data_IF_662884752347
#
_entry.id   IF_662884752347
#
_cell.length_a   1.000
_cell.length_b   1.000
_cell.length_c   1.000
_cell.angle_alpha   90.00
_cell.angle_beta   90.00
_cell.angle_gamma   90.00
#
_symmetry.space_group_name_H-M   'P 1'
#
loop_
_entity.id
_entity.type
_entity.pdbx_description
1 polymer ?
#
# COMPACT_ATOMS: atom_id res chain seq x y z
N UNK A 1 -3.58 13.11 -15.06
CA UNK A 1 -3.95 12.30 -15.52
C UNK A 1 -3.65 10.55 -14.69
N UNK A 2 -2.72 10.46 -14.22
CA UNK A 2 -2.67 9.25 -13.20
C UNK A 2 -3.24 9.67 -12.16
N UNK A 3 -3.37 10.84 -10.82
CA UNK A 3 -4.24 10.58 -9.96
C UNK A 3 -5.88 10.05 -10.11
N UNK A 4 -6.06 10.64 -10.85
CA UNK A 4 -7.73 9.86 -11.47
C UNK A 4 -7.27 8.47 -11.83
N UNK A 5 -6.68 7.46 -11.84
CA UNK A 5 -6.42 6.25 -11.67
C UNK A 5 -6.23 6.23 -10.63
N UNK A 6 -6.06 6.51 -9.70
CA UNK A 6 -5.87 6.10 -8.15
C UNK A 6 -6.71 6.58 -7.04
N UNK A 7 -8.12 6.96 -7.89
CA UNK A 7 -8.84 7.58 -6.92
C UNK A 7 -9.71 6.28 -6.82
N UNK A 8 -10.47 6.03 -5.31
CA UNK A 8 -11.22 5.16 -5.09
C UNK A 8 -10.09 3.74 -4.73
N UNK A 9 -8.62 3.88 -4.51
CA UNK A 9 -8.30 2.73 -3.86
C UNK A 9 -8.41 1.83 -3.17
N UNK A 10 -8.90 2.26 -1.88
CA UNK A 10 -9.46 1.26 -1.05
C UNK A 10 -10.92 0.52 -1.65
N UNK A 11 -11.39 1.17 -2.49
CA UNK A 11 -12.84 0.24 -3.37
C UNK A 11 -11.68 -0.90 -4.60
N UNK A 12 -11.17 -0.32 -4.86
CA UNK A 12 -10.17 -1.25 -6.05
C UNK A 12 -9.53 -1.95 -5.37
N UNK A 13 -8.75 -2.12 -4.71
CA UNK A 13 -7.82 -3.47 -4.20
C UNK A 13 -8.91 -4.26 -4.06
N UNK A 14 -10.07 -4.28 -3.00
CA UNK A 14 -11.09 -5.87 -2.77
C UNK A 14 -11.24 -6.03 -3.72
N UNK A 15 -11.52 -5.46 -4.75
CA UNK A 15 -12.22 -5.78 -6.04
C UNK A 15 -11.10 -6.22 -7.16
N UNK A 16 -10.31 -6.33 -7.27
CA UNK A 16 -8.88 -6.36 -8.17
C UNK A 16 -7.84 -6.96 -7.38
N UNK A 17 -7.24 -6.96 -6.69
CA UNK A 17 -5.60 -7.99 -6.21
C UNK A 17 -6.16 -8.62 -5.16
N UNK A 18 -7.00 -8.24 -4.46
CA UNK A 18 -6.56 -9.19 -2.99
C UNK A 18 -7.55 -10.55 -3.46
N UNK A 19 -8.37 -10.74 -4.17
CA UNK A 19 -8.87 -12.17 -5.12
C UNK A 19 -7.88 -12.82 -5.56
N UNK A 20 -6.89 -12.31 -6.06
CA UNK A 20 -5.96 -12.36 -6.62
C UNK A 20 -4.92 -12.90 -5.85
N UNK A 21 -4.38 -12.38 -4.84
CA UNK A 21 -3.61 -12.92 -3.57
C UNK A 21 -4.34 -13.56 -2.94
N UNK A 22 -5.21 -14.01 -3.03
CA UNK A 22 -6.11 -15.41 -1.85
C UNK A 22 -5.83 -16.21 -2.75
N UNK A 23 -5.99 -16.49 -4.10
CA UNK A 23 -5.94 -17.84 -5.29
C UNK A 23 -4.55 -17.63 -5.08
N UNK A 24 -3.13 -17.01 -5.40
CA UNK A 24 -2.44 -17.11 -5.47
C UNK A 24 -1.54 -17.86 -4.02
N UNK A 25 -2.28 -17.18 -2.58
CA UNK A 25 -1.40 -18.13 -1.70
C UNK A 25 -2.52 -19.60 -1.14
N UNK A 26 -3.42 -19.70 -1.94
CA UNK A 26 -4.60 -20.75 -1.80
C UNK A 26 -3.35 -21.90 -2.73
N UNK A 27 -3.19 -21.26 -4.03
CA UNK A 27 -2.24 -22.50 -5.14
C UNK A 27 -0.34 -22.42 -4.83
N UNK A 28 -0.13 -21.81 -3.64
CA UNK A 28 1.18 -21.66 -3.73
C UNK A 28 2.06 -20.82 -4.50
N UNK A 29 1.54 -20.51 -5.41
CA UNK A 29 1.92 -19.22 -6.22
C UNK A 29 2.65 -17.86 -5.87
N UNK A 30 3.84 -17.43 -6.00
CA UNK A 30 4.25 -16.32 -5.42
C UNK A 30 3.81 -14.80 -5.44
N UNK A 31 3.04 -13.73 -4.32
CA UNK A 31 2.42 -12.71 -3.95
C UNK A 31 3.16 -11.86 -3.90
N UNK A 32 4.67 -11.73 -4.53
CA UNK A 32 5.54 -10.58 -4.47
C UNK A 32 5.45 -9.26 -5.10
N UNK A 33 5.03 -9.33 -6.25
CA UNK A 33 4.54 -8.40 -7.34
C UNK A 33 3.12 -7.50 -6.51
N UNK A 34 1.82 -8.67 -6.28
CA UNK A 34 1.26 -8.23 -5.68
C UNK A 34 0.89 -7.64 -4.44
N UNK A 35 1.33 -7.58 -3.36
CA UNK A 35 1.94 -6.99 -1.99
C UNK A 35 2.69 -5.58 -2.58
N UNK A 36 3.72 -5.58 -3.76
CA UNK A 36 3.93 -4.20 -3.86
C UNK A 36 3.35 -3.38 -4.24
N UNK A 37 2.09 -3.80 -5.22
CA UNK A 37 1.20 -2.88 -5.61
C UNK A 37 0.29 -2.48 -4.64
N UNK A 38 -0.24 -3.26 -3.24
CA UNK A 38 -0.60 -2.99 -2.02
C UNK A 38 0.13 -1.73 -1.14
N UNK A 39 1.16 -2.01 -0.92
CA UNK A 39 2.77 -1.67 -0.31
C UNK A 39 2.88 0.35 -0.86
N UNK A 40 2.56 -0.02 -2.18
CA UNK A 40 2.65 1.19 -2.70
C UNK A 40 1.46 2.10 -2.90
N UNK A 41 0.27 1.74 -2.69
CA UNK A 41 -0.97 2.89 -2.49
C UNK A 41 -0.87 2.74 -0.79
N UNK A 42 -0.53 1.93 0.05
CA UNK A 42 0.33 2.61 1.65
C UNK A 42 0.63 3.55 1.62
N UNK A 43 1.95 3.50 0.94
CA UNK A 43 2.76 4.72 0.85
C UNK A 43 2.29 5.90 0.34
N UNK A 44 1.51 5.78 -0.96
CA UNK A 44 0.39 6.71 -1.72
C UNK A 44 0.06 7.63 -0.42
N UNK A 45 -1.03 6.63 0.10
CA UNK A 45 -1.81 7.45 1.29
C UNK A 45 -0.77 8.45 2.22
N UNK A 46 0.27 7.66 2.70
CA UNK A 46 1.29 8.54 3.54
C UNK A 46 1.98 9.95 2.91
N UNK A 47 2.28 9.47 1.58
CA UNK A 47 2.63 10.71 0.73
C UNK A 47 1.97 11.94 0.71
N UNK A 48 0.55 11.32 0.46
CA UNK A 48 -0.83 12.21 0.58
C UNK A 48 -0.85 12.85 1.81
N UNK A 49 -0.88 12.70 3.31
CA UNK A 49 -0.88 13.06 4.43
C UNK A 49 0.45 14.03 4.69
N UNK A 50 1.46 13.53 4.35
CA UNK A 50 2.70 14.23 4.59
C UNK A 50 2.64 15.54 3.40
N UNK A 51 2.16 16.02 2.28
CA UNK A 51 2.22 16.97 1.33
C UNK A 51 1.07 18.05 1.22
N UNK A 52 0.19 17.97 2.50
CA UNK A 52 -0.82 18.59 2.77
C UNK A 52 -1.95 19.04 1.94
N UNK A 53 -3.24 19.41 2.35
CA UNK A 53 -4.75 19.27 2.37
C UNK A 53 -5.74 19.65 0.89
N UNK A 54 -4.71 20.58 0.19
CA UNK A 54 -5.46 21.28 -1.09
C UNK A 54 -5.61 19.85 -2.10
N UNK A 55 -5.44 19.10 -1.96
CA UNK A 55 -5.84 17.90 -2.67
C UNK A 55 -6.35 17.04 -2.54
N UNK A 56 -7.52 16.77 -2.33
CA UNK A 56 -8.09 15.76 -1.31
C UNK A 56 -7.56 14.45 -2.06
N UNK A 57 -7.37 13.48 -1.01
CA UNK A 57 -7.64 11.97 -1.11
C UNK A 57 -9.00 11.80 -1.63
N UNK A 58 -9.02 11.79 -2.89
CA UNK A 58 -10.26 11.09 -3.37
C UNK A 58 -10.51 9.42 -3.30
N UNK A 59 -11.02 9.59 -2.30
CA UNK A 59 -11.43 7.74 -1.56
C UNK A 59 -12.45 8.14 -0.64
N UNK A 60 -13.76 7.04 -0.83
CA UNK A 60 -14.83 6.85 0.03
C UNK A 60 -14.07 7.00 1.51
N UNK A 61 -13.21 6.21 1.77
CA UNK A 61 -12.47 6.06 3.37
C UNK A 61 -11.51 7.10 3.39
N UNK A 62 -11.54 8.71 2.36
CA UNK A 62 -10.28 9.35 3.10
C UNK A 62 -9.97 9.66 4.03
N UNK A 63 -10.79 9.88 5.29
CA UNK A 63 -10.64 10.26 6.51
C UNK A 63 -10.29 9.02 7.12
N UNK A 64 -10.64 7.91 6.95
CA UNK A 64 -9.93 6.91 8.15
C UNK A 64 -8.54 6.60 7.63
N UNK A 65 -8.39 6.87 5.98
CA UNK A 65 -7.05 6.24 5.41
C UNK A 65 -6.22 7.43 5.96
N UNK A 66 -6.35 8.82 5.95
CA UNK A 66 -5.61 10.09 6.58
C UNK A 66 -4.95 9.63 8.00
N UNK A 67 -6.16 9.23 8.62
CA UNK A 67 -6.07 9.02 10.05
C UNK A 67 -5.25 8.18 10.41
N UNK A 68 -5.28 6.88 9.72
CA UNK A 68 -3.99 5.41 9.97
C UNK A 68 -2.83 6.45 9.47
N UNK A 69 -3.29 6.96 8.11
CA UNK A 69 -1.67 7.76 7.75
C UNK A 69 -1.23 8.12 9.01
N UNK A 70 -1.38 9.20 9.71
CA UNK A 70 -1.26 10.30 10.62
C UNK A 70 -0.42 9.62 11.73
N UNK A 71 -1.25 8.10 12.18
CA UNK A 71 -0.11 7.07 13.22
C UNK A 71 0.56 6.50 13.19
N UNK A 72 1.17 6.42 11.55
CA UNK A 72 2.44 5.90 10.93
C UNK A 72 3.56 6.89 11.39
N UNK A 73 4.57 5.64 11.43
CA UNK A 73 5.74 6.06 12.27
C UNK A 73 6.88 6.14 10.92
N UNK A 74 7.07 5.34 10.30
CA UNK A 74 7.67 4.89 9.13
C UNK A 74 8.64 3.85 9.22
N UNK A 75 8.19 2.70 10.70
CA UNK A 75 8.93 1.69 10.69
C UNK A 75 8.02 0.87 10.03
N UNK A 76 7.87 -0.28 9.18
CA UNK A 76 7.63 -1.20 7.95
C UNK A 76 6.44 -2.01 8.76
N UNK A 77 6.83 -2.41 9.93
CA UNK A 77 6.18 -3.45 10.58
C UNK A 77 4.86 -2.92 10.91
N UNK A 78 5.15 -1.26 11.82
CA UNK A 78 4.09 -1.08 12.44
C UNK A 78 2.97 -0.04 11.44
N UNK A 79 3.84 0.31 10.47
CA UNK A 79 2.76 0.73 9.57
C UNK A 79 2.14 -0.38 8.95
N UNK A 80 2.70 -1.30 8.27
CA UNK A 80 1.48 -2.37 8.09
C UNK A 80 0.83 -2.72 8.55
N UNK A 81 0.86 -2.90 10.22
CA UNK A 81 0.50 -3.48 10.93
C UNK A 81 -1.13 -2.77 11.20
N UNK A 82 -1.14 -1.30 11.25
CA UNK A 82 -1.88 -0.55 11.25
C UNK A 82 -2.67 -0.50 10.47
N UNK A 83 -2.35 -0.23 8.70
CA UNK A 83 -3.15 -0.62 7.86
C UNK A 83 -3.94 -1.61 7.63
N UNK A 84 -3.62 -2.44 8.15
CA UNK A 84 -4.11 -3.84 8.31
C UNK A 84 -5.70 -3.75 9.15
N UNK A 85 -5.19 -3.59 10.06
CA UNK A 85 -6.82 -2.93 10.60
C UNK A 85 -7.97 -2.76 9.90
N UNK A 86 -7.68 -2.02 8.83
CA UNK A 86 -8.78 -1.11 8.16
C UNK A 86 -9.81 -2.22 7.67
N UNK A 87 -10.37 -3.06 8.62
CA UNK A 87 -11.33 -3.84 8.00
C UNK A 87 -12.26 -3.51 6.69
N UNK A 88 -12.45 -2.56 6.86
CA UNK A 88 -13.36 -2.07 5.55
C UNK A 88 -12.59 -2.09 4.11
N UNK A 89 -11.43 -2.20 4.40
CA UNK A 89 -10.18 -2.76 3.07
C UNK A 89 -9.70 -3.81 2.81
N UNK A 90 -8.94 -4.50 4.38
CA UNK A 90 -8.71 -5.53 4.14
C UNK A 90 -9.52 -7.11 4.96
N UNK A 91 -9.71 -7.77 3.80
CA UNK A 91 -10.55 -8.98 4.24
C UNK A 91 -9.87 -9.72 5.50
N UNK A 92 -10.44 -10.70 5.88
CA UNK A 92 -10.18 -11.16 7.36
C UNK A 92 -9.14 -12.58 6.65
N UNK A 93 -9.48 -12.62 5.75
CA UNK A 93 -8.34 -13.68 4.87
C UNK A 93 -6.82 -13.23 4.83
N UNK A 94 -6.45 -12.32 4.68
CA UNK A 94 -5.56 -11.18 4.61
C UNK A 94 -5.02 -10.61 5.88
N UNK A 95 -6.16 -10.48 6.52
CA UNK A 95 -5.57 -10.13 8.16
C UNK A 95 -4.89 -10.93 8.71
N UNK A 96 -5.52 -12.27 8.26
CA UNK A 96 -4.95 -13.11 9.31
C UNK A 96 -3.76 -13.92 8.64
N UNK A 97 -3.37 -14.21 7.44
CA UNK A 97 -2.37 -14.65 6.35
C UNK A 97 -1.14 -14.19 7.00
N UNK A 98 -0.12 -15.11 7.60
CA UNK A 98 1.17 -14.93 7.97
C UNK A 98 1.84 -14.87 6.91
N UNK A 99 1.90 -15.26 5.45
CA UNK A 99 2.43 -15.21 4.18
C UNK A 99 2.01 -13.50 3.56
N UNK A 100 0.82 -13.35 3.33
CA UNK A 100 0.74 -12.05 3.16
C UNK A 100 1.11 -11.11 3.80
N UNK A 101 1.09 -10.89 5.32
CA UNK A 101 1.74 -10.18 6.61
C UNK A 101 3.17 -9.73 5.93
N UNK A 102 3.95 -11.22 5.89
CA UNK A 102 5.22 -10.73 5.34
C UNK A 102 5.59 -10.02 4.18
N UNK A 103 5.27 -10.53 3.33
CA UNK A 103 5.20 -10.44 1.87
C UNK A 103 4.93 -8.23 1.84
N UNK A 104 4.32 -8.19 2.36
CA UNK A 104 3.73 -6.68 2.47
C UNK A 104 4.35 -5.71 3.68
N UNK A 105 4.90 -6.42 4.27
CA UNK A 105 6.02 -5.73 5.10
C UNK A 105 7.38 -5.92 4.49
N UNK A 106 7.72 -6.29 3.59
CA UNK A 106 8.98 -6.44 3.20
C UNK A 106 9.06 -5.60 2.13
N UNK A 107 7.72 -5.92 1.26
CA UNK A 107 7.38 -4.56 0.50
C UNK A 107 7.40 -3.26 0.85
N UNK A 108 7.08 -2.82 1.68
CA UNK A 108 6.58 -1.58 2.30
C UNK A 108 8.03 -1.07 2.62
N UNK A 109 9.13 -2.10 3.36
CA UNK A 109 10.18 -1.66 3.89
C UNK A 109 10.75 -1.46 2.75
N UNK A 110 10.74 -2.14 1.21
CA UNK A 110 11.66 -1.33 0.39
C UNK A 110 11.28 -0.10 -0.14
N UNK A 111 10.18 0.08 -0.25
CA UNK A 111 9.54 0.89 -1.08
C UNK A 111 9.17 2.55 0.19
N UNK A 112 9.66 2.18 1.02
CA UNK A 112 9.20 3.23 2.32
C UNK A 112 10.59 4.16 2.05
N UNK A 113 11.50 3.92 1.23
CA UNK A 113 12.47 5.20 1.08
C UNK A 113 11.87 6.54 0.38
N UNK A 114 11.23 6.07 -0.83
CA UNK A 114 10.60 6.72 -1.44
C UNK A 114 9.57 8.10 -0.86
N UNK A 115 9.20 7.80 0.26
CA UNK A 115 8.78 9.07 0.74
C UNK A 115 9.54 10.19 0.98
N UNK A 116 10.72 10.06 1.28
CA UNK A 116 11.96 10.96 1.50
C UNK A 116 12.59 11.57 0.23
N UNK A 117 11.98 11.02 -0.87
CA UNK A 117 12.70 11.33 -2.13
C UNK A 117 12.23 12.55 -2.42
N UNK A 118 13.06 13.70 -2.41
CA UNK A 118 13.09 15.70 -3.27
C UNK A 118 12.53 15.25 -4.71
N UNK A 119 11.67 16.19 -4.43
CA UNK A 119 11.35 16.37 -6.52
C UNK A 119 12.37 16.04 -6.96
N UNK A 120 12.00 15.11 -8.51
CA UNK A 120 13.22 15.66 -9.17
C UNK A 120 13.91 13.62 -9.73
N UNK A 121 14.09 13.16 -8.42
CA UNK A 121 14.79 11.79 -7.89
C UNK A 121 14.20 11.12 -9.08
N UNK A 122 15.21 10.35 -9.62
CA UNK A 122 15.04 8.94 -10.63
C UNK A 122 14.39 7.79 -9.82
N UNK A 123 13.08 7.80 -9.66
CA UNK A 123 12.21 6.62 -9.42
C UNK A 123 12.05 5.49 -10.85
N UNK A 124 12.61 5.81 -11.59
CA UNK A 124 12.77 4.51 -12.93
C UNK A 124 13.53 3.17 -12.58
N UNK A 125 14.96 4.14 -12.11
CA UNK A 125 16.35 2.92 -11.56
C UNK A 125 15.71 2.76 -10.30
N UNK A 126 15.32 2.95 -9.12
CA UNK A 126 15.05 2.97 -8.00
C UNK A 126 14.24 1.31 -7.62
N UNK A 127 12.91 1.60 -8.93
CA UNK A 127 11.84 0.34 -9.39
C UNK A 127 12.62 -0.69 -9.72
N UNK A 128 13.57 -0.53 -10.85
CA UNK A 128 14.21 -1.75 -11.75
C UNK A 128 14.71 -2.35 -10.73
N UNK A 129 15.66 -1.87 -9.65
CA UNK A 129 16.62 -2.73 -9.07
C UNK A 129 15.74 -3.13 -7.99
N UNK A 130 14.22 -2.99 -7.71
CA UNK A 130 13.54 -3.53 -6.73
C UNK A 130 12.51 -4.79 -7.63
N UNK A 131 12.45 -4.48 -8.85
CA UNK A 131 11.62 -6.01 -9.64
C UNK A 131 12.79 -7.21 -10.22
N UNK A 132 13.97 -6.75 -10.14
CA UNK A 132 15.00 -7.97 -10.02
C UNK A 132 15.16 -8.54 -8.89
#
# INVERSE_FOLDING_TARGET
>A
MLAQIAWDGSQKLPMRVFPIIVDNLASGRSIKLLSLVVASWMLFIRLRYQKQPDTALVDPLAATLLDCAAACTGDAQTDTTLFLTLSQVFPAALQQSGAFKAELTAAYQQLCPLLLFPQGTDIASFLQDLIE
#
